data_IF_186246671302
#
_entry.id   IF_186246671302
#
_cell.length_a   1.000
_cell.length_b   1.000
_cell.length_c   1.000
_cell.angle_alpha   90.00
_cell.angle_beta   90.00
_cell.angle_gamma   90.00
#
_symmetry.space_group_name_H-M   'P 1'
#
loop_
_entity.id
_entity.type
_entity.pdbx_description
1 polymer ?
#
# COMPACT_ATOMS: atom_id res chain seq x y z
N UNK A 1 7.57 26.47 -12.53
CA UNK A 1 7.10 25.06 -12.28
C UNK A 1 6.00 24.27 -13.05
N UNK A 2 6.36 23.96 -13.92
CA UNK A 2 5.04 23.49 -15.01
C UNK A 2 4.41 22.26 -14.54
N UNK A 3 3.06 22.44 -14.81
CA UNK A 3 2.18 21.41 -14.00
C UNK A 3 1.93 20.43 -15.17
N UNK A 4 2.43 19.05 -14.94
CA UNK A 4 2.21 17.98 -16.02
C UNK A 4 0.96 18.23 -16.82
N UNK A 5 0.71 17.40 -17.81
CA UNK A 5 0.01 17.46 -18.52
C UNK A 5 -1.13 16.29 -18.37
N UNK A 6 -2.66 16.31 -18.48
CA UNK A 6 -3.67 16.03 -17.83
C UNK A 6 -3.51 14.06 -18.22
N UNK A 7 -3.34 14.17 -19.23
CA UNK A 7 -2.93 12.68 -19.89
C UNK A 7 -1.75 11.68 -19.57
N UNK A 8 -0.49 12.60 -18.73
CA UNK A 8 0.63 11.94 -18.58
C UNK A 8 0.17 10.47 -17.54
N UNK A 9 0.32 9.80 -17.83
CA UNK A 9 0.44 8.35 -16.94
C UNK A 9 1.24 9.17 -15.59
N UNK A 10 0.48 9.02 -14.36
CA UNK A 10 0.87 9.25 -13.49
C UNK A 10 2.07 7.54 -12.88
N UNK A 11 3.43 8.05 -13.43
CA UNK A 11 3.84 7.30 -12.86
C UNK A 11 3.85 6.58 -11.14
N UNK A 12 2.49 5.95 -10.92
CA UNK A 12 2.67 5.37 -9.46
C UNK A 12 3.83 4.47 -9.16
N UNK A 13 4.71 4.73 -8.43
CA UNK A 13 5.84 4.08 -7.85
C UNK A 13 5.57 2.74 -7.65
N UNK A 14 6.20 1.45 -8.58
CA UNK A 14 6.05 0.58 -8.61
C UNK A 14 6.36 0.03 -7.03
N UNK A 15 5.29 -0.44 -6.28
CA UNK A 15 5.32 -0.79 -4.96
C UNK A 15 6.88 -1.98 -4.63
N UNK A 16 7.58 -1.20 -3.96
CA UNK A 16 8.83 -2.37 -3.45
C UNK A 16 7.88 -3.09 -1.77
N UNK A 17 8.02 -4.08 -1.95
CA UNK A 17 7.21 -4.77 -1.13
C UNK A 17 8.62 -5.09 -0.12
N UNK A 18 9.86 -5.62 -0.43
CA UNK A 18 10.93 -5.43 0.24
C UNK A 18 11.66 -4.40 0.98
N UNK A 19 11.43 -3.15 0.53
CA UNK A 19 11.63 -2.19 1.17
C UNK A 19 11.07 -1.84 2.14
N UNK A 20 9.51 -1.67 1.76
CA UNK A 20 8.36 -1.37 2.86
C UNK A 20 8.32 -1.72 4.24
N UNK A 21 8.90 -3.93 3.71
CA UNK A 21 8.59 -4.34 4.61
C UNK A 21 9.98 -4.48 5.87
N UNK A 22 10.86 -4.12 5.07
CA UNK A 22 12.03 -4.33 6.00
C UNK A 22 12.08 -2.49 6.84
N UNK A 23 11.11 -1.82 6.23
CA UNK A 23 11.70 -0.42 7.04
C UNK A 23 10.18 -0.39 7.93
N UNK A 24 9.36 -0.74 7.73
CA UNK A 24 8.08 -0.50 8.37
C UNK A 24 8.58 -1.54 9.60
N UNK A 25 9.34 -3.02 9.47
CA UNK A 25 9.06 -3.80 10.64
C UNK A 25 10.41 -3.17 11.75
N UNK A 26 11.45 -2.59 11.11
CA UNK A 26 12.54 -1.11 11.65
C UNK A 26 11.45 -0.06 12.38
N UNK A 27 10.55 0.69 11.91
CA UNK A 27 10.40 1.70 12.48
C UNK A 27 9.49 1.31 13.73
N UNK A 28 8.81 -0.04 13.31
CA UNK A 28 7.62 -1.04 14.59
C UNK A 28 8.60 -1.01 15.63
N UNK A 29 9.67 -1.28 15.58
CA UNK A 29 10.40 -2.55 16.47
C UNK A 29 10.16 -3.98 16.31
N UNK A 30 9.71 -4.39 15.38
CA UNK A 30 8.99 -5.66 14.94
C UNK A 30 10.09 -6.43 14.44
N UNK A 31 11.24 -7.09 14.67
CA UNK A 31 12.01 -7.50 13.73
C UNK A 31 11.40 -9.08 13.08
N UNK A 32 11.94 -8.90 12.04
CA UNK A 32 11.13 -10.47 11.07
C UNK A 32 12.11 -11.50 11.12
N UNK A 33 12.09 -12.91 11.85
CA UNK A 33 13.36 -14.15 11.51
C UNK A 33 13.01 -13.95 10.31
N UNK A 34 14.46 -14.15 9.68
CA UNK A 34 14.92 -14.66 8.53
C UNK A 34 14.38 -16.23 7.37
N UNK A 35 13.95 -16.38 8.51
CA UNK A 35 13.34 -17.78 7.94
C UNK A 35 11.39 -17.63 7.36
N UNK A 36 11.22 -16.77 8.08
CA UNK A 36 10.10 -16.35 7.38
C UNK A 36 9.96 -14.72 6.62
N UNK A 37 10.54 -14.01 6.32
CA UNK A 37 10.80 -12.94 5.60
C UNK A 37 10.50 -12.64 4.47
N UNK A 38 11.11 -13.82 3.24
CA UNK A 38 10.19 -13.96 2.02
C UNK A 38 8.93 -14.29 1.85
N UNK A 39 8.00 -14.81 3.06
CA UNK A 39 6.86 -15.21 2.69
C UNK A 39 5.96 -14.09 3.28
N UNK A 40 6.90 -12.89 4.01
CA UNK A 40 6.27 -11.49 4.77
C UNK A 40 6.11 -10.70 3.37
N UNK A 41 7.00 -10.34 2.83
CA UNK A 41 7.41 -9.94 1.47
C UNK A 41 6.55 -10.80 0.74
N UNK A 42 6.05 -11.74 0.04
CA UNK A 42 4.80 -12.24 -0.91
C UNK A 42 3.81 -11.84 -0.50
N UNK A 43 3.38 -11.91 1.17
CA UNK A 43 1.74 -11.74 1.22
C UNK A 43 1.97 -10.71 1.35
N UNK A 44 2.92 -9.16 1.79
CA UNK A 44 2.39 -7.69 1.06
C UNK A 44 2.50 -7.91 -0.31
N UNK A 45 3.01 -8.14 -1.08
CA UNK A 45 2.55 -8.23 -2.89
C UNK A 45 1.01 -8.56 -3.00
N UNK A 46 0.74 -9.89 -2.57
CA UNK A 46 -0.87 -10.13 -2.41
C UNK A 46 -1.34 -9.54 -2.11
N UNK A 47 -1.34 -8.43 -0.98
CA UNK A 47 -2.45 -7.74 -0.06
C UNK A 47 -2.32 -6.24 -1.25
N UNK A 48 -1.37 -6.07 -1.73
CA UNK A 48 -0.80 -4.58 -2.89
C UNK A 48 -1.63 -5.25 -3.90
N UNK A 49 -1.88 -6.21 -4.34
CA UNK A 49 -2.44 -6.72 -5.60
C UNK A 49 -4.47 -6.45 -5.20
N UNK A 50 -4.50 -7.24 -4.43
CA UNK A 50 -5.87 -7.17 -3.95
C UNK A 50 -6.61 -5.72 -3.70
N UNK A 51 -5.47 -4.86 -2.56
CA UNK A 51 -5.68 -3.34 -2.47
C UNK A 51 -5.80 -2.17 -3.63
N UNK A 52 -4.96 -2.27 -4.81
CA UNK A 52 -4.74 -1.53 -6.19
C UNK A 52 -5.97 -0.95 -6.44
N UNK A 53 -7.28 -1.80 -6.47
CA UNK A 53 -8.53 -1.63 -6.88
C UNK A 53 -9.23 -0.67 -6.40
N UNK A 54 -8.69 -0.26 -5.12
CA UNK A 54 -9.55 0.52 -4.22
C UNK A 54 -8.81 1.41 -3.57
N UNK A 55 -7.56 1.61 -4.41
CA UNK A 55 -6.84 2.65 -4.01
C UNK A 55 -7.33 3.42 -5.63
N UNK A 56 -7.57 3.01 -6.69
CA UNK A 56 -8.15 3.71 -7.55
C UNK A 56 -9.36 4.53 -7.77
N UNK A 57 -10.41 4.03 -6.15
CA UNK A 57 -11.35 4.50 -6.19
C UNK A 57 -11.36 6.01 -5.91
N UNK A 58 -11.52 6.92 -6.75
CA UNK A 58 -11.59 8.53 -6.51
C UNK A 58 -12.71 9.14 -5.39
N UNK A 59 -12.31 8.39 -4.01
CA UNK A 59 -13.54 8.43 -3.13
C UNK A 59 -13.40 10.25 -2.47
N UNK A 60 -14.75 10.37 -2.75
CA UNK A 60 -14.73 12.23 -2.11
C UNK A 60 -14.21 12.52 -0.82
N UNK A 61 -13.45 13.51 -0.42
CA UNK A 61 -12.70 13.77 0.69
C UNK A 61 -13.75 13.97 1.85
N UNK A 62 -15.19 14.54 1.69
CA UNK A 62 -16.73 14.39 2.66
C UNK A 62 -16.84 12.63 2.32
N UNK A 63 -16.44 12.03 2.40
CA UNK A 63 -16.85 10.46 2.72
C UNK A 63 -16.40 9.71 3.68
N UNK A 64 -17.02 9.75 5.17
CA UNK A 64 -16.93 9.04 6.60
C UNK A 64 -16.43 8.04 6.17
N UNK A 65 -15.57 7.63 6.71
CA UNK A 65 -15.61 6.01 7.06
C UNK A 65 -17.13 5.51 7.88
N UNK A 66 -17.25 4.26 7.15
CA UNK A 66 -18.20 3.37 7.91
C UNK A 66 -18.23 2.93 9.06
N UNK A 67 -18.86 4.04 9.94
CA UNK A 67 -19.18 3.55 11.78
C UNK A 67 -19.55 2.63 12.25
N UNK A 68 -20.46 1.65 11.45
CA UNK A 68 -21.20 0.69 11.45
C UNK A 68 -20.62 -0.74 11.17
N UNK A 69 -20.16 -1.75 11.91
CA UNK A 69 -19.82 -2.85 11.76
C UNK A 69 -21.22 -3.32 12.10
N UNK A 70 -21.86 -4.13 11.42
CA UNK A 70 -22.49 -5.18 11.45
C UNK A 70 -22.95 -6.43 12.02
N UNK A 71 -23.36 -7.18 12.90
CA UNK A 71 -22.78 -8.38 13.33
C UNK A 71 -23.18 -9.38 12.03
#
# INVERSE_FOLDING_TARGET
MTTPPPDAPVFAPIFDATTYVQQTAALLGLPIPAAIEAGVIANFEQIQAIAQPLVALNLPEALESATTFAP
#
